data_IF_820921191290
#
_entry.id   IF_820921191290
#
_cell.length_a   1.000
_cell.length_b   1.000
_cell.length_c   1.000
_cell.angle_alpha   90.00
_cell.angle_beta   90.00
_cell.angle_gamma   90.00
#
_symmetry.space_group_name_H-M   'P 1'
#
loop_
_entity.id
_entity.type
_entity.pdbx_description
1 polymer ?
#
# COMPACT_ATOMS: atom_id res chain seq x y z
N UNK A 1 -16.75 -1.11 -4.73
CA UNK A 1 -15.70 -0.52 -4.42
C UNK A 1 -14.96 -1.51 -4.68
N UNK A 2 -13.97 -1.55 -6.02
CA UNK A 2 -13.16 -2.33 -6.84
C UNK A 2 -11.91 -1.88 -6.30
N UNK A 3 -10.90 -2.96 -6.34
CA UNK A 3 -9.36 -3.05 -6.50
C UNK A 3 -8.92 -2.51 -8.23
N UNK A 4 -8.47 -1.74 -8.64
CA UNK A 4 -7.95 -1.59 -10.18
C UNK A 4 -6.51 -1.17 -9.79
N UNK A 5 -5.81 -1.43 -10.83
CA UNK A 5 -4.14 -1.20 -11.09
C UNK A 5 -3.98 -0.26 -11.57
N UNK A 6 -2.74 0.12 -11.70
CA UNK A 6 -2.32 1.52 -12.33
C UNK A 6 -2.34 1.90 -13.41
N UNK A 7 -2.45 1.02 -14.32
CA UNK A 7 -2.90 1.20 -15.77
C UNK A 7 -4.07 1.34 -16.23
N UNK A 8 -5.23 1.01 -14.83
CA UNK A 8 -6.58 1.39 -15.41
C UNK A 8 -6.85 2.92 -14.96
N UNK A 9 -5.75 3.47 -14.03
CA UNK A 9 -6.34 4.62 -13.61
C UNK A 9 -6.49 5.77 -14.31
N UNK A 10 -7.27 6.32 -14.26
CA UNK A 10 -7.69 7.77 -15.38
C UNK A 10 -6.88 8.84 -14.93
N UNK A 11 -6.56 9.81 -15.73
CA UNK A 11 -5.78 10.96 -15.84
C UNK A 11 -6.73 12.36 -14.53
N UNK A 12 -7.75 11.91 -14.33
CA UNK A 12 -8.79 12.43 -13.57
C UNK A 12 -8.82 12.48 -12.49
N UNK A 13 -9.21 11.05 -12.16
CA UNK A 13 -8.84 10.56 -10.67
C UNK A 13 -7.41 10.45 -10.21
N UNK A 14 -6.56 10.64 -11.07
CA UNK A 14 -4.90 10.88 -10.45
C UNK A 14 -4.88 12.67 -9.96
N UNK A 15 -5.68 12.98 -10.74
CA UNK A 15 -5.14 14.94 -10.41
C UNK A 15 -5.88 14.98 -9.64
N UNK A 16 -6.75 14.34 -9.10
CA UNK A 16 -7.98 14.75 -7.92
C UNK A 16 -7.61 14.29 -6.84
N UNK A 17 -6.89 12.82 -6.53
CA UNK A 17 -6.01 12.49 -5.82
C UNK A 17 -4.44 13.19 -5.43
N UNK A 18 -3.86 13.64 -5.89
CA UNK A 18 -2.92 14.25 -6.00
C UNK A 18 -3.14 15.94 -5.71
N UNK A 19 -3.85 16.43 -5.43
CA UNK A 19 -4.39 18.19 -5.54
C UNK A 19 -5.39 17.62 -4.02
N UNK A 20 -5.89 16.56 -3.34
CA UNK A 20 -6.01 16.26 -2.05
C UNK A 20 -5.06 16.44 -1.16
N UNK A 21 -3.99 14.98 -1.54
CA UNK A 21 -2.59 15.36 -0.99
C UNK A 21 -1.78 17.04 -0.69
N UNK A 22 -1.99 17.37 -2.05
CA UNK A 22 -0.46 18.51 -1.80
C UNK A 22 -1.92 19.86 -1.54
N UNK A 23 -3.11 19.68 -1.12
CA UNK A 23 -3.81 21.20 0.09
C UNK A 23 -3.63 20.11 1.28
N UNK A 24 -3.42 19.32 1.53
CA UNK A 24 -3.28 18.37 2.99
C UNK A 24 -1.48 19.16 3.34
N UNK A 25 -0.84 18.60 2.63
CA UNK A 25 0.46 19.03 2.47
C UNK A 25 1.64 18.02 2.54
N UNK A 26 0.54 16.99 2.57
CA UNK A 26 1.02 15.78 2.88
C UNK A 26 1.55 15.34 0.68
N UNK A 27 2.75 15.62 0.40
CA UNK A 27 2.37 15.16 -1.08
C UNK A 27 2.12 13.62 -1.26
N UNK A 28 1.42 13.26 -2.37
CA UNK A 28 1.89 11.84 -2.32
C UNK A 28 3.03 11.12 -2.89
N UNK A 29 3.86 10.17 -2.78
CA UNK A 29 5.20 9.90 -3.45
C UNK A 29 6.12 11.20 -3.69
N UNK A 30 6.03 12.09 -3.06
CA UNK A 30 6.60 13.58 -3.48
C UNK A 30 5.85 14.00 -4.63
N UNK A 31 4.74 13.79 -5.42
CA UNK A 31 4.22 13.78 -6.69
C UNK A 31 3.18 15.51 -6.12
N UNK A 32 3.67 16.48 -6.74
CA UNK A 32 2.42 18.06 -6.55
C UNK A 32 1.99 18.34 -7.84
N UNK A 33 2.38 17.61 -8.90
CA UNK A 33 1.92 17.83 -10.04
C UNK A 33 1.58 17.19 -10.94
N UNK A 34 -0.21 16.89 -10.92
CA UNK A 34 -0.54 15.71 -11.71
C UNK A 34 0.08 15.54 -13.49
N UNK A 35 0.56 16.19 -14.54
CA UNK A 35 0.85 16.79 -15.25
C UNK A 35 1.58 15.04 -15.41
N UNK A 36 2.55 14.41 -14.25
CA UNK A 36 3.15 13.73 -14.08
C UNK A 36 2.50 11.94 -14.36
N UNK A 37 1.30 11.98 -14.43
CA UNK A 37 0.31 11.01 -14.84
C UNK A 37 1.32 9.75 -15.92
N UNK A 38 1.23 10.58 -17.03
CA UNK A 38 1.91 9.40 -17.79
C UNK A 38 3.47 8.72 -18.00
N UNK A 39 4.05 9.43 -16.63
CA UNK A 39 5.10 8.56 -16.04
C UNK A 39 4.95 7.78 -14.82
N UNK A 40 4.37 8.61 -13.78
CA UNK A 40 3.62 7.65 -13.16
C UNK A 40 3.57 6.25 -12.99
N UNK A 41 2.70 5.71 -14.13
CA UNK A 41 1.54 4.74 -14.72
C UNK A 41 3.11 4.06 -15.58
N UNK A 42 3.54 4.23 -16.35
CA UNK A 42 4.74 4.01 -16.88
C UNK A 42 5.96 3.19 -15.68
N UNK A 43 6.07 3.69 -14.95
CA UNK A 43 6.77 3.56 -13.62
C UNK A 43 6.09 2.69 -13.20
N UNK A 44 5.36 2.45 -12.82
CA UNK A 44 4.42 1.53 -11.98
C UNK A 44 4.07 0.37 -12.31
N UNK A 45 3.94 0.35 -13.61
CA UNK A 45 3.79 -1.09 -14.67
C UNK A 45 5.77 -1.70 -14.76
N UNK A 46 6.64 -0.70 -14.44
CA UNK A 46 8.06 -1.48 -14.83
C UNK A 46 8.33 -1.76 -13.58
N UNK A 47 7.74 -1.03 -12.56
CA UNK A 47 8.20 -1.96 -10.93
C UNK A 47 7.34 -3.04 -10.60
N UNK A 48 6.09 -3.23 -11.33
CA UNK A 48 5.11 -4.52 -11.00
C UNK A 48 5.95 -5.41 -12.06
N UNK A 49 6.54 -5.21 -13.35
CA UNK A 49 7.77 -6.25 -14.22
C UNK A 49 8.99 -6.22 -13.55
N UNK A 50 9.09 -6.04 -12.37
CA UNK A 50 10.61 -5.82 -11.56
C UNK A 50 11.83 -5.15 -12.56
N UNK A 51 10.77 -4.22 -12.94
CA UNK A 51 12.45 -3.31 -14.00
C UNK A 51 12.81 -2.17 -13.05
N UNK A 52 14.22 -1.36 -13.41
CA UNK A 52 13.88 -0.32 -13.15
C UNK A 52 14.30 -0.24 -10.90
N UNK A 53 14.17 -1.39 -10.62
CA UNK A 53 13.81 -1.49 -9.13
C UNK A 53 15.37 -1.66 -8.60
N UNK A 54 16.01 -1.03 -7.67
CA UNK A 54 17.02 -2.21 -6.94
C UNK A 54 17.10 -3.67 -6.04
N UNK A 55 18.45 -4.10 -6.39
CA UNK A 55 18.28 -5.46 -5.53
C UNK A 55 17.47 -5.68 -4.58
N UNK A 56 17.50 -4.64 -3.63
CA UNK A 56 16.81 -4.59 -2.31
C UNK A 56 15.47 -4.72 -2.64
N UNK A 57 14.78 -4.21 -3.54
CA UNK A 57 13.36 -3.94 -3.67
C UNK A 57 12.66 -4.76 -4.22
N UNK A 58 11.52 -5.88 -4.16
CA UNK A 58 10.67 -6.66 -4.78
C UNK A 58 9.75 -5.85 -5.53
N UNK A 59 9.54 -6.82 -6.92
CA UNK A 59 8.41 -6.28 -7.75
C UNK A 59 7.54 -5.96 -6.86
N UNK A 60 6.61 -5.10 -7.09
CA UNK A 60 4.94 -5.10 -6.41
C UNK A 60 3.92 -4.56 -7.86
N UNK A 61 3.12 -4.76 -7.23
CA UNK A 61 1.92 -3.93 -7.98
C UNK A 61 1.09 -2.89 -7.00
N UNK A 62 0.77 -1.82 -7.48
CA UNK A 62 -0.18 -0.70 -6.86
C UNK A 62 -0.88 -1.05 -7.92
N UNK A 63 -1.85 -0.63 -6.14
CA UNK A 63 -3.45 -0.94 -6.85
C UNK A 63 -4.34 0.50 -5.96
N UNK A 64 -5.40 1.08 -6.60
CA UNK A 64 -6.19 1.75 -6.13
C UNK A 64 -7.52 1.18 -6.00
N UNK A 65 -8.27 1.54 -4.64
CA UNK A 65 -9.73 1.32 -4.36
C UNK A 65 -10.20 2.37 -5.00
N UNK A 66 -11.30 2.29 -6.19
CA UNK A 66 -12.35 3.19 -6.78
C UNK A 66 -13.56 2.76 -6.22
N UNK A 67 -14.14 3.84 -6.33
CA UNK A 67 -15.50 3.43 -7.21
C UNK A 67 -16.33 3.53 -8.61
N UNK A 68 -17.38 3.64 -8.53
CA UNK A 68 -18.34 3.09 -10.45
C UNK A 68 -17.94 4.79 -10.68
N UNK A 69 -17.39 6.02 -10.03
CA UNK A 69 -17.28 6.81 -10.90
C UNK A 69 -16.12 7.17 -10.89
N UNK A 70 -15.03 6.04 -10.19
CA UNK A 70 -13.60 6.05 -10.74
C UNK A 70 -12.89 7.14 -9.58
N UNK A 71 -13.46 7.78 -8.71
CA UNK A 71 -13.05 8.40 -7.35
C UNK A 71 -11.68 7.12 -6.80
N UNK A 72 -10.84 8.14 -6.35
CA UNK A 72 -9.37 7.11 -5.46
C UNK A 72 -9.84 7.06 -4.33
N UNK A 73 -10.26 6.14 -3.27
CA UNK A 73 -10.05 6.30 -2.01
C UNK A 73 -9.61 5.27 -1.06
N UNK A 74 -8.62 4.93 -1.63
CA UNK A 74 -7.54 4.46 -0.94
C UNK A 74 -6.00 3.70 -2.02
N UNK A 75 -5.03 3.73 -1.90
CA UNK A 75 -4.08 3.28 -2.91
C UNK A 75 -3.30 2.32 -1.83
N UNK A 76 -2.74 1.20 -2.42
CA UNK A 76 -1.47 0.26 -1.87
C UNK A 76 -1.18 -0.65 -2.57
N UNK A 77 0.08 -0.87 -2.37
CA UNK A 77 1.26 -1.99 -3.01
C UNK A 77 1.34 -3.29 -2.32
N UNK A 78 1.45 -4.15 -3.18
CA UNK A 78 1.49 -5.61 -2.58
C UNK A 78 2.80 -5.92 -3.37
N UNK A 79 3.66 -6.56 -2.64
CA UNK A 79 5.27 -6.60 -3.16
C UNK A 79 4.87 -8.59 -3.24
N UNK A 80 5.42 -8.48 -4.72
CA UNK A 80 5.57 -9.51 -5.33
C UNK A 80 6.39 -10.98 -4.45
N UNK A 81 7.38 -10.93 -3.22
CA UNK A 81 8.28 -11.79 -3.36
C UNK A 81 8.66 -11.38 -1.83
N UNK A 82 9.17 -12.31 -0.98
CA UNK A 82 9.27 -12.01 0.42
C UNK A 82 11.11 -11.15 -0.37
N UNK A 83 11.56 -10.47 0.88
CA UNK A 83 13.11 -10.35 0.45
C UNK A 83 13.47 -9.63 2.12
N UNK A 84 14.40 -9.80 2.72
CA UNK A 84 15.12 -9.94 3.84
C UNK A 84 14.27 -8.50 4.62
N UNK A 85 14.56 -7.14 3.59
CA UNK A 85 14.15 -6.04 3.74
C UNK A 85 12.61 -5.96 3.97
N UNK A 86 11.79 -6.51 3.02
CA UNK A 86 10.14 -6.56 3.43
C UNK A 86 9.78 -7.50 4.77
N UNK A 87 10.59 -8.08 4.88
CA UNK A 87 10.56 -9.37 5.83
C UNK A 87 10.52 -8.44 7.58
N UNK A 88 11.45 -7.60 7.22
CA UNK A 88 12.09 -6.20 8.42
C UNK A 88 11.30 -5.13 8.60
N UNK A 89 11.04 -4.62 7.80
CA UNK A 89 11.07 -2.90 7.31
C UNK A 89 10.24 -2.71 6.63
N UNK A 90 9.88 -3.12 5.65
CA UNK A 90 9.30 -2.98 4.38
C UNK A 90 7.55 -3.12 4.68
N UNK A 91 7.34 -4.84 5.14
CA UNK A 91 5.64 -5.54 5.00
C UNK A 91 6.12 -6.00 3.38
N UNK A 92 5.27 -6.94 3.10
CA UNK A 92 4.75 -7.62 2.03
C UNK A 92 3.32 -6.37 1.15
N UNK A 93 2.63 -5.58 2.39
CA UNK A 93 1.73 -4.78 2.05
C UNK A 93 2.36 -2.96 2.15
N UNK A 94 1.52 -2.35 1.62
CA UNK A 94 1.62 -1.47 2.29
C UNK A 94 0.62 -0.14 1.56
N UNK A 95 -0.08 0.66 2.48
CA UNK A 95 -1.26 1.52 1.47
C UNK A 95 -1.66 2.63 2.60
N UNK A 96 -2.12 3.31 1.93
CA UNK A 96 -2.56 5.12 2.01
C UNK A 96 -4.06 5.11 2.30
N UNK A 97 -4.51 6.56 2.26
CA UNK A 97 -5.82 6.88 2.10
C UNK A 97 -5.44 8.63 2.41
N UNK A 98 -5.80 9.00 1.00
CA UNK A 98 -6.01 10.37 0.99
C UNK A 98 -6.75 11.44 1.97
N UNK A 99 -6.11 12.14 1.73
CA UNK A 99 -6.52 13.08 3.13
C UNK A 99 -7.54 13.46 3.47
N UNK A 100 -8.69 13.80 2.55
CA UNK A 100 -10.36 13.81 2.87
C UNK A 100 -11.13 12.80 3.21
N UNK A 101 -10.35 11.17 2.60
CA UNK A 101 -11.47 10.85 2.92
C UNK A 101 -10.84 9.60 3.92
N UNK A 102 -9.98 10.17 4.88
CA UNK A 102 -9.50 9.63 6.33
C UNK A 102 -10.82 9.29 7.07
N UNK A 103 -10.15 8.63 8.20
CA UNK A 103 -10.84 8.53 8.94
C UNK A 103 -13.10 7.67 8.51
N UNK A 104 -12.75 7.26 7.45
CA UNK A 104 -14.23 6.61 7.00
C UNK A 104 -14.03 5.18 6.39
N UNK A 105 -13.07 4.66 6.93
CA UNK A 105 -12.81 2.85 7.09
C UNK A 105 -11.88 2.95 5.61
N UNK A 106 -11.36 3.27 4.89
CA UNK A 106 -10.72 3.27 3.64
C UNK A 106 -9.42 2.35 3.65
N UNK A 107 -8.94 2.53 4.54
CA UNK A 107 -7.77 1.88 5.34
C UNK A 107 -8.20 0.52 5.34
N UNK A 108 -9.18 -0.20 6.31
CA UNK A 108 -9.45 -1.49 6.38
C UNK A 108 -9.27 -2.27 5.24
N UNK A 109 -10.68 -1.20 4.42
CA UNK A 109 -10.69 -2.07 3.46
C UNK A 109 -10.09 -2.09 2.18
N UNK A 110 -9.21 -1.35 2.32
CA UNK A 110 -8.06 -1.50 0.98
C UNK A 110 -6.77 -2.61 1.66
N UNK A 111 -6.98 -2.97 2.95
CA UNK A 111 -5.83 -3.70 3.52
C UNK A 111 -6.29 -4.77 3.44
N UNK A 112 -7.70 -5.20 3.42
CA UNK A 112 -8.27 -6.12 3.17
C UNK A 112 -8.06 -7.03 2.08
N UNK A 113 -8.62 -5.76 1.04
CA UNK A 113 -8.78 -6.66 -0.55
C UNK A 113 -7.38 -6.69 -0.86
N UNK A 114 -5.92 -6.35 -0.22
CA UNK A 114 -4.53 -6.78 -0.57
C UNK A 114 -4.39 -7.78 -0.08
N UNK A 115 -4.88 -8.12 1.36
CA UNK A 115 -4.72 -9.23 2.09
C UNK A 115 -5.57 -10.66 0.89
N UNK A 116 -6.61 -10.63 0.20
CA UNK A 116 -7.25 -11.29 -0.78
C UNK A 116 -6.07 -11.60 -2.11
N UNK A 117 -5.30 -10.20 -2.60
CA UNK A 117 -4.84 -10.40 -3.64
C UNK A 117 -3.36 -10.90 -3.13
N UNK A 118 -2.70 -10.95 -1.76
CA UNK A 118 -1.62 -11.88 -1.50
C UNK A 118 -1.66 -13.05 -1.43
N UNK A 119 -3.36 -14.23 -1.01
CA UNK A 119 -3.40 -14.85 -0.89
C UNK A 119 -3.87 -15.60 -2.71
N UNK A 120 -4.50 -15.08 -3.37
CA UNK A 120 -4.38 -15.49 -4.95
C UNK A 120 -3.16 -15.40 -5.48
N UNK A 121 -2.26 -14.56 -4.85
CA UNK A 121 -0.38 -15.13 -5.51
C UNK A 121 0.14 -15.89 -4.53
N UNK A 122 -0.73 -16.54 -3.47
CA UNK A 122 0.08 -17.81 -3.36
C UNK A 122 0.61 -17.70 -1.76
N UNK A 123 0.95 -16.74 -1.43
CA UNK A 123 0.85 -16.27 0.14
C UNK A 123 0.20 -17.77 1.07
N UNK A 124 0.66 -17.42 1.37
CA UNK A 124 0.39 -18.55 3.27
C UNK A 124 -0.39 -17.38 4.12
N UNK A 125 0.59 -16.38 4.10
CA UNK A 125 0.90 -15.34 4.85
C UNK A 125 1.76 -13.98 4.95
N UNK A 126 1.61 -13.12 5.04
CA UNK A 126 2.32 -11.70 4.75
C UNK A 126 2.72 -11.18 6.20
N UNK A 127 3.76 -10.25 6.47
CA UNK A 127 4.30 -9.58 7.28
C UNK A 127 3.59 -7.80 6.68
N UNK A 128 3.26 -7.17 7.34
CA UNK A 128 2.75 -5.93 7.53
C UNK A 128 3.60 -5.36 8.78
N UNK A 129 3.66 -4.02 8.10
CA UNK A 129 4.94 -3.32 8.85
C UNK A 129 3.91 -1.61 9.39
N UNK A 130 4.08 -1.17 10.09
CA UNK A 130 4.38 0.48 10.53
C UNK A 130 4.84 0.96 11.62
N UNK A 131 5.29 2.02 11.67
CA UNK A 131 5.40 2.88 12.67
C UNK A 131 5.01 3.03 14.03
N UNK A 132 5.48 2.55 15.21
CA UNK A 132 5.52 2.63 16.03
C UNK A 132 4.46 3.65 16.27
N UNK A 133 4.40 5.08 16.38
CA UNK A 133 3.85 5.97 16.42
C UNK A 133 1.90 5.82 15.78
N UNK A 134 2.63 5.10 14.76
CA UNK A 134 1.42 5.19 13.63
C UNK A 134 -0.09 4.23 14.45
N UNK A 135 -0.82 4.54 15.19
CA UNK A 135 -1.86 3.92 15.76
C UNK A 135 -3.09 3.96 15.18
N UNK A 136 -3.15 4.45 13.72
CA UNK A 136 -4.06 4.33 13.05
C UNK A 136 -3.94 2.63 12.05
N UNK A 137 -2.61 2.79 11.52
CA UNK A 137 -2.36 1.47 10.79
C UNK A 137 -2.19 0.39 11.97
N UNK A 138 -1.62 0.49 12.96
CA UNK A 138 -1.56 -0.98 14.09
C UNK A 138 -2.85 -1.13 14.06
N UNK A 139 -4.12 -0.37 14.10
CA UNK A 139 -5.48 -0.46 14.40
C UNK A 139 -6.18 -1.29 13.19
N UNK A 140 -5.79 -0.31 12.16
CA UNK A 140 -5.91 -1.02 10.72
C UNK A 140 -5.62 -2.80 10.65
N UNK A 141 -4.76 -2.97 10.78
CA UNK A 141 -3.63 -4.42 11.05
C UNK A 141 -4.58 -5.48 11.50
N UNK A 142 -4.51 -4.86 12.97
CA UNK A 142 -5.25 -5.72 13.98
C UNK A 142 -6.53 -6.10 13.58
N UNK A 143 -7.30 -5.36 12.98
CA UNK A 143 -8.99 -5.51 12.54
C UNK A 143 -8.48 -6.40 11.21
N UNK A 144 -7.95 -6.30 10.81
CA UNK A 144 -7.89 -7.23 9.50
C UNK A 144 -7.08 -8.86 9.97
N UNK A 145 -6.81 -9.24 11.18
CA UNK A 145 -5.90 -10.16 11.60
C UNK A 145 -4.85 -10.07 11.80
N UNK A 146 -3.92 -8.81 12.31
CA UNK A 146 -2.72 -8.87 12.09
C UNK A 146 -2.47 -9.27 13.95
N UNK A 147 -1.46 -10.48 13.82
CA UNK A 147 -1.05 -10.56 15.48
C UNK A 147 0.32 -10.33 15.02
N UNK A 148 0.80 -8.99 16.26
CA UNK A 148 1.89 -8.38 16.75
C UNK A 148 3.07 -9.64 16.63
N UNK A 149 4.22 -9.55 16.19
CA UNK A 149 5.24 -10.28 16.61
C UNK A 149 6.56 -9.28 17.14
N UNK A 150 6.14 -8.37 16.95
CA UNK A 150 7.17 -7.45 18.25
C UNK A 150 7.50 -6.07 17.75
N UNK A 151 8.73 -5.29 17.92
CA UNK A 151 9.13 -3.89 17.57
C UNK A 151 10.54 -4.25 16.80
N UNK A 152 10.97 -3.71 16.21
CA UNK A 152 12.55 -3.48 15.42
C UNK A 152 13.01 -2.18 15.42
N UNK A 153 13.85 -1.48 15.53
CA UNK A 153 14.56 -0.26 15.18
C UNK A 153 15.26 -0.17 13.98
N UNK A 154 14.84 0.36 12.71
CA UNK A 154 15.28 0.59 11.76
C UNK A 154 16.14 1.87 11.95
N UNK A 155 17.36 1.39 11.78
CA UNK A 155 18.50 2.35 12.01
C UNK A 155 18.64 3.60 10.51
N UNK A 156 18.21 2.98 9.77
CA UNK A 156 18.42 3.70 8.14
C UNK A 156 17.30 4.96 8.17
N UNK A 157 16.13 4.76 9.04
CA UNK A 157 14.85 5.88 9.15
C UNK A 157 14.86 6.52 10.58
N UNK A 158 15.71 5.58 11.22
CA UNK A 158 15.82 6.56 12.89
C UNK A 158 14.57 6.05 13.62
N UNK A 159 13.46 4.94 13.48
CA UNK A 159 12.30 5.37 13.48
C UNK A 159 12.21 3.49 14.21
N UNK A 160 11.31 3.48 15.36
CA UNK A 160 10.96 2.27 15.26
C UNK A 160 9.66 1.47 14.80
N UNK A 161 9.22 0.30 14.36
CA UNK A 161 8.65 -0.76 13.54
C UNK A 161 7.95 -1.43 14.48
N UNK A 162 6.59 -1.77 14.19
CA UNK A 162 5.55 -2.60 14.58
C UNK A 162 5.73 -3.88 13.66
N UNK A 163 5.89 -4.82 13.81
CA UNK A 163 5.80 -6.01 12.89
C UNK A 163 4.43 -6.36 12.94
N UNK A 164 3.66 -6.95 12.26
CA UNK A 164 2.54 -7.84 12.40
C UNK A 164 2.57 -9.20 11.13
N UNK A 165 2.25 -10.58 11.67
CA UNK A 165 2.04 -11.24 10.82
C UNK A 165 0.36 -11.35 10.37
N UNK A 166 0.10 -11.79 9.52
CA UNK A 166 -1.45 -12.13 9.11
C UNK A 166 -1.48 -13.32 8.49
N UNK A 167 -2.23 -14.06 8.89
CA UNK A 167 -2.15 -15.34 8.35
C UNK A 167 -3.38 -15.03 7.18
N UNK A 168 -3.30 -15.95 5.80
CA UNK A 168 -4.25 -15.70 4.91
C UNK A 168 -4.87 -16.97 4.71
N UNK A 169 -5.13 -17.61 5.41
CA UNK A 169 -6.17 -19.39 5.32
C UNK A 169 -7.43 -18.91 4.85
N UNK A 170 -7.97 -17.55 6.03
CA UNK A 170 -9.44 -17.31 5.57
C UNK A 170 -9.62 -16.20 4.43
N UNK A 171 -7.97 -15.99 3.57
CA UNK A 171 -8.41 -15.26 2.36
C UNK A 171 -8.44 -16.24 1.34
N UNK A 172 -8.06 -17.24 1.28
CA UNK A 172 -8.33 -18.50 0.51
C UNK A 172 -9.39 -18.61 0.09
N UNK A 173 -9.98 -18.60 -1.24
CA UNK A 173 -11.13 -18.88 -1.53
C UNK A 173 -10.79 -20.09 -2.96
#
# INVERSE_FOLDING_TARGET
MELITADKLTYAAFADMIDDYTVAGTPFLGITDPSLFPHFIRTCVKHAAGIGLSAKTSPYTRYFLTDETGTVFAQGDLRHRETQHNLLFAGQLGYGVPPSHRKCGYGTIICAKLLEKAAERGFSSVIITCRDDNSASAKIIEKNGGILLGKIYNKEDRIDMRRYKVDLSDYAK
#
